data_IF_338135476228
#
_entry.id   IF_338135476228
#
_cell.length_a   1.000
_cell.length_b   1.000
_cell.length_c   1.000
_cell.angle_alpha   90.00
_cell.angle_beta   90.00
_cell.angle_gamma   90.00
#
_symmetry.space_group_name_H-M   'P 1'
#
loop_
_entity.id
_entity.type
_entity.pdbx_description
1 polymer ?
#
# COMPACT_ATOMS: atom_id res chain seq x y z
N UNK A 1 -4.80 16.80 -29.96
CA UNK A 1 -3.79 16.37 -28.67
C UNK A 1 -3.82 15.63 -28.10
N UNK A 2 -3.72 14.40 -28.59
CA UNK A 2 -3.65 13.01 -27.92
C UNK A 2 -2.52 13.14 -26.84
N UNK A 3 -2.41 13.53 -25.65
CA UNK A 3 -1.60 13.38 -24.38
C UNK A 3 -2.06 12.36 -23.56
N UNK A 4 -1.70 11.07 -24.17
CA UNK A 4 -2.22 9.74 -23.65
C UNK A 4 -0.90 9.17 -23.18
N UNK A 5 -0.74 8.65 -21.83
CA UNK A 5 0.75 8.03 -21.55
C UNK A 5 0.57 6.54 -21.54
N UNK A 6 0.85 6.06 -21.97
CA UNK A 6 0.97 4.61 -22.48
C UNK A 6 1.07 3.58 -21.17
N UNK A 7 0.34 3.81 -20.27
CA UNK A 7 1.06 3.15 -18.49
C UNK A 7 0.68 2.19 -18.76
N UNK A 8 1.51 1.22 -18.36
CA UNK A 8 1.44 -0.43 -18.38
C UNK A 8 1.42 -0.96 -16.82
N UNK A 9 1.24 -0.28 -15.49
CA UNK A 9 1.77 -0.64 -14.65
C UNK A 9 1.56 0.37 -13.61
N UNK A 10 0.80 0.06 -12.18
CA UNK A 10 1.16 0.75 -11.30
C UNK A 10 1.31 -0.21 -10.12
N UNK A 11 2.13 0.29 -9.11
CA UNK A 11 2.60 -0.08 -7.90
C UNK A 11 2.37 0.49 -6.60
N UNK A 12 1.76 1.02 -5.87
CA UNK A 12 1.24 1.02 -4.43
C UNK A 12 3.04 1.10 -3.30
N UNK A 13 3.35 2.01 -3.10
CA UNK A 13 4.07 2.35 -2.09
C UNK A 13 3.54 2.17 -0.91
N UNK A 14 3.65 1.07 0.29
CA UNK A 14 4.21 -0.05 -0.04
C UNK A 14 2.76 -1.65 0.28
N UNK A 15 3.61 -2.10 0.16
CA UNK A 15 2.82 -3.44 0.50
C UNK A 15 2.39 -3.44 2.08
N UNK A 16 3.32 -3.37 2.83
CA UNK A 16 2.68 -3.50 4.36
C UNK A 16 4.63 -2.28 4.90
N UNK A 17 3.69 -1.20 6.07
CA UNK A 17 4.20 -1.18 7.24
C UNK A 17 5.60 -1.54 7.20
N UNK A 18 6.78 -0.55 7.22
CA UNK A 18 8.06 -1.02 6.72
C UNK A 18 9.34 0.00 7.94
N UNK A 19 10.17 0.01 7.83
CA UNK A 19 11.61 0.98 8.05
C UNK A 19 11.55 2.49 7.42
N UNK A 20 11.00 3.30 7.65
CA UNK A 20 11.51 4.19 6.50
C UNK A 20 12.28 5.28 7.04
N UNK A 21 13.44 4.68 6.62
CA UNK A 21 15.05 5.36 6.42
C UNK A 21 15.46 6.42 7.93
N UNK A 22 15.17 7.17 7.85
CA UNK A 22 15.68 8.09 8.66
C UNK A 22 14.48 8.45 10.03
N UNK A 23 13.43 8.27 9.52
CA UNK A 23 11.71 7.85 10.27
C UNK A 23 11.80 6.68 10.87
N UNK A 24 12.71 5.67 10.92
CA UNK A 24 12.41 4.35 10.92
C UNK A 24 11.15 3.87 10.89
N UNK A 25 10.39 3.75 12.27
CA UNK A 25 8.99 2.54 12.16
C UNK A 25 8.15 4.06 12.92
N UNK A 26 8.36 5.32 12.64
CA UNK A 26 7.09 6.45 13.08
C UNK A 26 6.21 6.86 12.25
N UNK A 27 6.86 6.47 10.61
CA UNK A 27 5.45 6.53 9.95
C UNK A 27 5.13 5.19 9.04
N UNK A 28 3.96 5.62 8.51
CA UNK A 28 3.34 4.28 8.26
C UNK A 28 2.56 4.58 6.82
N UNK A 29 3.64 3.71 5.36
CA UNK A 29 3.14 3.91 4.37
C UNK A 29 2.81 2.95 4.02
N UNK A 30 2.62 1.66 4.17
CA UNK A 30 2.16 0.70 3.87
C UNK A 30 0.52 0.11 3.99
N UNK A 31 -0.07 -0.32 3.17
CA UNK A 31 -1.04 -0.98 2.88
C UNK A 31 -2.09 -1.58 3.96
N UNK A 32 -0.96 -2.58 4.45
CA UNK A 32 -0.85 -3.70 5.62
C UNK A 32 -0.29 -2.81 7.11
N UNK A 33 -0.75 -2.79 7.96
CA UNK A 33 -0.15 -2.31 9.20
C UNK A 33 0.17 -3.71 9.73
N UNK A 34 1.48 -3.66 10.25
CA UNK A 34 2.78 -4.38 10.80
C UNK A 34 2.30 -4.32 12.54
N UNK A 35 1.88 -5.57 13.60
CA UNK A 35 2.16 -5.13 14.82
C UNK A 35 4.15 -5.51 15.57
N UNK A 36 4.60 -4.75 15.12
CA UNK A 36 6.25 -4.90 15.65
C UNK A 36 6.12 -5.37 16.76
N UNK A 37 5.05 -5.01 17.73
CA UNK A 37 5.09 -5.48 19.28
C UNK A 37 5.02 -6.94 19.86
N UNK A 38 3.91 -7.71 18.83
CA UNK A 38 3.26 -9.21 18.85
C UNK A 38 3.40 -9.98 17.78
N UNK A 39 4.97 -10.20 17.68
CA UNK A 39 5.15 -11.47 16.68
C UNK A 39 5.04 -10.68 15.15
N UNK A 40 5.07 -9.65 14.53
CA UNK A 40 4.70 -8.66 13.55
C UNK A 40 3.75 -9.20 12.12
N UNK A 41 2.62 -9.38 13.08
CA UNK A 41 1.18 -9.71 12.47
C UNK A 41 0.57 -8.39 11.83
N UNK A 42 0.04 -9.30 10.41
CA UNK A 42 -0.20 -8.20 9.49
C UNK A 42 -1.68 -7.81 9.33
N UNK A 43 -2.44 -6.86 9.06
CA UNK A 43 -3.52 -6.48 9.49
C UNK A 43 -3.57 -5.49 8.18
N UNK A 44 -4.61 -5.56 7.60
CA UNK A 44 -5.35 -4.69 6.40
C UNK A 44 -5.86 -4.13 6.65
N UNK A 45 -5.52 -2.20 6.64
CA UNK A 45 -5.63 -1.32 6.73
C UNK A 45 -7.04 -1.34 5.75
N UNK A 46 -8.22 0.05 6.17
CA UNK A 46 -8.80 0.84 5.21
C UNK A 46 -8.19 0.53 3.72
N UNK A 47 -7.20 1.66 3.57
CA UNK A 47 -6.49 1.47 2.25
C UNK A 47 -6.27 0.38 1.35
N UNK A 48 -6.07 -0.84 2.11
CA UNK A 48 -5.55 -2.24 1.42
C UNK A 48 -6.90 -2.47 0.93
N UNK A 49 -8.24 -2.35 1.61
CA UNK A 49 -9.30 -3.20 1.18
C UNK A 49 -9.70 -1.92 -0.15
N UNK A 50 -9.85 -1.02 0.02
CA UNK A 50 -9.97 0.03 -1.03
C UNK A 50 -9.52 -0.14 -2.38
N UNK A 51 -8.17 -0.87 -2.29
CA UNK A 51 -7.28 -0.84 -3.07
C UNK A 51 -7.46 -2.09 -3.76
N UNK A 52 -7.96 -3.00 -3.16
CA UNK A 52 -8.57 -4.23 -3.96
C UNK A 52 -9.84 -4.11 -4.45
N UNK A 53 -10.27 -3.37 -4.02
CA UNK A 53 -12.02 -3.13 -4.10
C UNK A 53 -12.19 -2.37 -5.41
N UNK A 54 -10.77 -1.17 -5.80
CA UNK A 54 -10.42 -0.29 -6.91
C UNK A 54 -10.04 -0.91 -8.34
N UNK A 55 -9.12 -2.01 -8.05
CA UNK A 55 -8.55 -3.11 -8.98
C UNK A 55 -9.95 -3.79 -9.67
N UNK A 56 -10.88 -4.11 -8.83
CA UNK A 56 -11.79 -4.50 -9.40
C UNK A 56 -12.90 -4.03 -10.40
N UNK A 57 -12.43 -4.77 -11.78
CA UNK A 57 -12.93 -3.96 -12.86
C UNK A 57 -14.92 -4.82 -12.51
N UNK A 58 -15.53 -3.24 -11.97
CA UNK A 58 -17.07 -3.90 -12.25
C UNK A 58 -17.30 -4.14 -14.35
N UNK A 59 -18.23 -4.90 -14.68
CA UNK A 59 -18.35 -5.29 -16.02
C UNK A 59 -19.53 -5.35 -15.98
#
# INVERSE_FOLDING_TARGET
MLLSANVRGYFAWSLLDNFEWSAGYTVSFGLNYVDYKNGQKRYNKLSAKWFKNFLKRYY
#
